data_IF_840196760965
#
_entry.id   IF_840196760965
#
_cell.length_a   1.000
_cell.length_b   1.000
_cell.length_c   1.000
_cell.angle_alpha   90.00
_cell.angle_beta   90.00
_cell.angle_gamma   90.00
#
_symmetry.space_group_name_H-M   'P 1'
#
loop_
_entity.id
_entity.type
_entity.pdbx_description
1 polymer ?
#
# COMPACT_ATOMS: atom_id res chain seq x y z
N UNK A 1 1.03 -16.60 -24.87
CA UNK A 1 0.29 -15.70 -23.74
C UNK A 1 -1.04 -15.24 -24.33
N UNK A 2 -2.72 -15.67 -23.75
CA UNK A 2 -3.78 -15.63 -24.81
C UNK A 2 -4.66 -14.33 -24.39
N UNK A 3 -4.45 -13.91 -22.87
CA UNK A 3 -5.68 -13.27 -21.70
C UNK A 3 -4.65 -12.10 -20.99
N UNK A 4 -5.20 -10.44 -21.36
CA UNK A 4 -5.13 -9.72 -20.51
C UNK A 4 -6.01 -9.97 -18.90
N UNK A 5 -5.78 -9.14 -18.51
CA UNK A 5 -6.63 -8.71 -17.19
C UNK A 5 -7.72 -8.85 -16.83
N UNK A 6 -8.57 -7.99 -18.01
CA UNK A 6 -8.98 -7.53 -18.78
C UNK A 6 -10.26 -8.25 -19.55
N UNK A 7 -9.28 -9.00 -19.86
CA UNK A 7 -9.93 -10.41 -20.49
C UNK A 7 -10.65 -11.74 -19.65
N UNK A 8 -9.40 -11.62 -18.40
CA UNK A 8 -10.16 -12.40 -17.27
C UNK A 8 -11.22 -11.54 -16.34
N UNK A 9 -11.52 -10.63 -16.40
CA UNK A 9 -12.82 -9.99 -15.66
C UNK A 9 -14.00 -9.97 -16.58
N UNK A 10 -14.10 -9.56 -17.52
CA UNK A 10 -14.92 -10.42 -18.63
C UNK A 10 -15.17 -11.78 -18.38
N UNK A 11 -14.17 -12.37 -18.57
CA UNK A 11 -14.28 -14.30 -18.59
C UNK A 11 -15.26 -14.55 -17.04
N UNK A 12 -14.91 -13.99 -15.90
CA UNK A 12 -15.27 -14.20 -14.73
C UNK A 12 -16.99 -13.61 -14.87
N UNK A 13 -16.90 -12.75 -15.33
CA UNK A 13 -18.34 -11.64 -14.99
C UNK A 13 -19.41 -12.82 -16.28
N UNK A 14 -18.71 -13.16 -17.40
CA UNK A 14 -19.68 -13.71 -18.18
C UNK A 14 -19.94 -14.98 -18.09
N UNK A 15 -18.78 -15.76 -16.92
CA UNK A 15 -19.51 -17.30 -17.77
C UNK A 15 -19.45 -17.66 -15.43
N UNK A 16 -18.78 -16.98 -14.59
CA UNK A 16 -19.56 -17.03 -13.45
C UNK A 16 -20.57 -18.35 -12.97
N UNK A 17 -21.55 -18.71 -13.88
CA UNK A 17 -22.92 -19.21 -13.32
C UNK A 17 -22.46 -20.47 -13.93
N UNK A 18 -21.57 -20.91 -14.44
CA UNK A 18 -20.97 -21.65 -15.56
C UNK A 18 -20.00 -22.76 -14.97
N UNK A 19 -19.22 -22.04 -14.15
CA UNK A 19 -17.61 -22.17 -13.56
C UNK A 19 -18.00 -23.25 -12.49
N UNK A 20 -17.10 -24.00 -11.66
CA UNK A 20 -17.27 -24.05 -10.25
C UNK A 20 -16.28 -23.21 -9.43
N UNK A 21 -16.81 -23.87 -8.13
CA UNK A 21 -16.13 -22.80 -7.53
C UNK A 21 -14.77 -22.75 -6.88
N UNK A 22 -14.11 -23.67 -7.76
CA UNK A 22 -12.27 -24.23 -7.71
C UNK A 22 -12.41 -22.88 -8.99
N UNK A 23 -12.79 -23.20 -10.01
CA UNK A 23 -12.55 -22.23 -11.25
C UNK A 23 -12.66 -20.78 -10.76
N UNK A 24 -13.82 -20.11 -10.46
CA UNK A 24 -13.93 -18.91 -10.09
C UNK A 24 -12.93 -18.46 -8.80
N UNK A 25 -12.42 -19.46 -8.09
CA UNK A 25 -11.33 -18.60 -6.94
C UNK A 25 -10.09 -18.91 -7.71
N UNK A 26 -9.73 -19.78 -8.92
CA UNK A 26 -8.38 -19.83 -9.55
C UNK A 26 -8.14 -18.37 -9.98
N UNK A 27 -10.11 -17.97 -10.85
CA UNK A 27 -9.75 -16.85 -11.52
C UNK A 27 -9.86 -15.62 -10.74
N UNK A 28 -10.42 -15.74 -9.79
CA UNK A 28 -10.41 -14.59 -9.33
C UNK A 28 -8.79 -14.08 -8.29
N UNK A 29 -8.18 -15.38 -7.70
CA UNK A 29 -6.70 -15.30 -7.23
C UNK A 29 -6.10 -14.25 -8.50
N UNK A 30 -6.15 -14.95 -9.77
CA UNK A 30 -5.15 -14.85 -11.12
C UNK A 30 -5.16 -13.23 -11.41
N UNK A 31 -6.60 -12.75 -10.85
CA UNK A 31 -7.37 -10.97 -10.91
C UNK A 31 -6.58 -10.06 -9.92
N UNK A 32 -6.77 -10.76 -8.62
CA UNK A 32 -6.11 -10.15 -7.35
C UNK A 32 -4.71 -10.31 -7.74
N UNK A 33 -4.15 -11.10 -8.50
CA UNK A 33 -2.71 -11.19 -8.25
C UNK A 33 -2.08 -10.14 -9.61
N UNK A 34 -2.63 -10.18 -10.68
CA UNK A 34 -2.40 -9.23 -11.80
C UNK A 34 -2.75 -8.09 -11.92
N UNK A 35 -3.92 -7.56 -11.03
CA UNK A 35 -4.95 -6.38 -11.52
C UNK A 35 -4.51 -5.66 -10.36
N UNK A 36 -4.34 -6.44 -9.09
CA UNK A 36 -3.83 -5.65 -7.84
C UNK A 36 -2.86 -5.66 -7.62
N UNK A 37 -1.88 -6.61 -7.08
CA UNK A 37 -1.02 -6.61 -6.12
C UNK A 37 0.30 -6.80 -7.68
N UNK A 38 0.36 -6.93 -8.79
CA UNK A 38 1.31 -6.38 -9.45
C UNK A 38 1.00 -5.53 -10.33
N UNK A 39 -0.39 -5.18 -10.25
CA UNK A 39 -1.00 -3.99 -10.87
C UNK A 39 -0.19 -3.93 -12.56
N UNK A 40 -0.36 -5.22 -13.25
CA UNK A 40 -0.13 -4.92 -14.73
C UNK A 40 -1.05 -4.30 -15.89
N UNK A 41 -0.42 -3.51 -16.31
CA UNK A 41 -1.05 -2.64 -17.85
C UNK A 41 -2.23 -3.36 -18.13
N UNK A 42 -3.31 -2.92 -18.17
CA UNK A 42 -4.38 -3.86 -19.05
C UNK A 42 -4.52 -4.25 -20.04
N UNK A 43 -3.08 -3.84 -20.90
CA UNK A 43 -2.86 -4.31 -22.67
C UNK A 43 -1.85 -4.99 -22.57
N UNK A 44 -1.19 -5.62 -21.41
CA UNK A 44 -0.35 -6.55 -21.00
C UNK A 44 -1.01 -8.21 -21.17
N UNK A 45 -0.39 -9.22 -21.78
CA UNK A 45 -1.03 -10.67 -21.62
C UNK A 45 -0.42 -10.97 -20.23
N UNK A 46 -1.26 -11.59 -19.77
CA UNK A 46 -0.86 -13.13 -18.71
C UNK A 46 0.08 -13.46 -18.89
N UNK A 47 0.99 -13.89 -18.05
CA UNK A 47 1.62 -15.22 -18.80
C UNK A 47 1.09 -16.59 -18.52
N UNK A 48 1.12 -17.59 -19.57
CA UNK A 48 0.25 -18.56 -19.17
C UNK A 48 0.66 -19.49 -18.36
N UNK A 49 2.43 -19.20 -17.77
CA UNK A 49 2.94 -19.79 -16.65
C UNK A 49 2.31 -19.59 -15.52
N UNK A 50 2.03 -17.93 -15.12
CA UNK A 50 1.69 -17.81 -14.07
C UNK A 50 0.27 -18.19 -13.60
N UNK A 51 -0.74 -18.41 -15.14
CA UNK A 51 -2.01 -18.51 -14.97
C UNK A 51 -2.39 -20.03 -14.29
N UNK A 52 -1.28 -20.94 -14.63
CA UNK A 52 -1.55 -22.14 -14.00
C UNK A 52 -1.17 -22.52 -12.73
N UNK A 53 -0.03 -21.68 -12.12
CA UNK A 53 0.06 -21.47 -10.71
C UNK A 53 -1.10 -21.03 -9.83
N UNK A 54 -1.87 -20.18 -10.68
CA UNK A 54 -3.54 -20.61 -9.66
C UNK A 54 -4.48 -21.69 -9.70
N UNK A 55 -3.79 -22.75 -10.62
CA UNK A 55 -4.49 -24.02 -10.39
C UNK A 55 -4.50 -24.81 -8.90
N UNK A 56 -3.29 -24.31 -8.48
CA UNK A 56 -3.54 -24.68 -6.85
C UNK A 56 -3.41 -24.00 -5.86
N UNK A 57 -4.40 -23.28 -5.42
CA UNK A 57 -4.93 -22.34 -4.54
C UNK A 57 -4.18 -22.70 -3.00
N UNK A 58 -3.90 -23.48 -2.63
CA UNK A 58 -3.05 -24.10 -1.66
C UNK A 58 -1.75 -23.63 -1.43
N UNK A 59 -0.69 -23.65 -2.87
CA UNK A 59 0.55 -23.10 -3.10
C UNK A 59 0.47 -21.74 -3.49
N UNK A 60 -0.79 -21.03 -3.47
CA UNK A 60 -0.69 -19.48 -3.96
C UNK A 60 -1.20 -18.89 -2.65
N UNK A 61 -2.02 -19.11 -1.68
CA UNK A 61 -1.97 -18.66 -0.26
C UNK A 61 -0.37 -18.39 0.78
N UNK A 62 0.30 -19.56 0.39
CA UNK A 62 1.43 -19.29 1.04
C UNK A 62 2.46 -18.62 0.21
N UNK A 63 2.04 -17.59 -0.67
CA UNK A 63 3.30 -16.80 -1.35
C UNK A 63 3.37 -15.93 -0.43
N UNK A 64 4.62 -15.36 -0.16
CA UNK A 64 4.81 -14.11 0.19
C UNK A 64 4.73 -12.77 -1.02
N UNK A 65 3.13 -12.93 -0.86
CA UNK A 65 2.54 -12.23 -1.88
C UNK A 65 3.18 -10.89 -1.50
N UNK A 66 3.30 -9.18 -0.64
CA UNK A 66 3.59 -8.82 0.18
C UNK A 66 4.87 -8.45 -0.23
N UNK A 67 5.97 -9.53 -0.25
CA UNK A 67 7.20 -9.08 -0.59
C UNK A 67 7.60 -8.88 -2.41
N UNK A 68 6.71 -9.96 -2.89
CA UNK A 68 6.44 -10.13 -4.84
C UNK A 68 6.42 -8.66 -4.74
N UNK A 69 4.99 -7.92 -4.71
CA UNK A 69 4.41 -7.00 -5.00
C UNK A 69 5.35 -5.94 -5.03
N UNK A 70 5.84 -5.59 -3.52
CA UNK A 70 7.37 -4.76 -3.27
C UNK A 70 8.64 -4.90 -3.93
N UNK A 71 8.70 -5.87 -4.54
CA UNK A 71 9.78 -6.22 -5.52
C UNK A 71 9.83 -5.96 -6.90
N UNK A 72 8.48 -5.98 -7.58
CA UNK A 72 7.92 -5.41 -8.51
C UNK A 72 7.77 -4.16 -8.74
N UNK A 73 7.17 -3.39 -7.40
CA UNK A 73 7.21 -2.04 -7.09
C UNK A 73 8.19 -1.57 -7.23
N UNK A 74 9.32 -1.68 -6.41
CA UNK A 74 10.96 -1.27 -6.14
C UNK A 74 11.75 -1.80 -7.49
N UNK A 75 11.10 -2.30 -8.51
CA UNK A 75 11.87 -2.86 -9.84
C UNK A 75 11.28 -1.55 -10.96
N UNK A 76 10.15 -1.41 -10.48
CA UNK A 76 9.36 -0.36 -11.26
C UNK A 76 9.92 0.95 -11.55
N UNK A 77 10.07 1.44 -10.55
CA UNK A 77 10.45 2.95 -9.46
C UNK A 77 12.06 2.73 -10.40
N UNK A 78 12.94 1.63 -9.90
CA UNK A 78 14.18 1.77 -10.01
C UNK A 78 14.46 1.65 -12.04
N UNK A 79 13.62 1.54 -12.40
CA UNK A 79 13.44 1.44 -14.08
C UNK A 79 13.30 3.49 -14.34
N UNK A 80 12.83 4.23 -13.50
CA UNK A 80 11.97 5.04 -13.60
C UNK A 80 13.59 6.45 -13.94
N UNK A 81 13.71 7.03 -14.91
CA UNK A 81 14.75 8.26 -14.80
C UNK A 81 13.86 9.64 -14.92
N UNK A 82 14.41 10.62 -14.69
CA UNK A 82 14.09 12.00 -14.84
C UNK A 82 12.80 12.46 -16.32
N UNK A 83 13.04 11.78 -17.62
CA UNK A 83 12.30 11.67 -18.49
C UNK A 83 11.32 11.07 -18.51
N UNK A 84 11.32 9.68 -17.52
CA UNK A 84 10.11 9.15 -17.48
C UNK A 84 9.25 9.95 -16.76
N UNK A 85 9.42 10.26 -15.52
CA UNK A 85 8.90 11.41 -14.45
C UNK A 85 7.86 12.88 -15.41
N UNK A 86 8.78 13.13 -16.45
CA UNK A 86 8.50 14.18 -17.05
C UNK A 86 7.02 13.77 -18.09
N UNK A 87 7.12 12.91 -18.31
CA UNK A 87 5.72 12.65 -19.19
C UNK A 87 4.84 12.29 -19.00
N UNK A 88 3.56 13.41 -20.02
CA UNK A 88 1.98 13.33 -19.34
C UNK A 88 1.57 12.02 -18.63
N UNK A 89 2.14 10.98 -18.95
CA UNK A 89 1.72 9.22 -18.10
C UNK A 89 2.82 8.40 -18.29
N UNK A 90 3.07 7.72 -17.44
CA UNK A 90 3.88 6.32 -17.38
C UNK A 90 3.18 5.59 -16.08
N UNK A 91 3.87 4.38 -16.26
CA UNK A 91 3.14 3.18 -15.20
C UNK A 91 4.39 3.13 -14.08
N UNK A 92 3.25 2.44 -13.02
CA UNK A 92 3.84 2.37 -12.06
C UNK A 92 2.74 0.82 -11.84
N UNK A 93 3.86 -0.47 -11.57
CA UNK A 93 3.47 -1.81 -11.04
C UNK A 93 4.11 -2.07 -9.47
N UNK A 94 2.88 -2.92 -9.13
CA UNK A 94 3.47 -4.03 -8.32
C UNK A 94 2.28 -3.05 -7.25
N UNK A 95 2.62 -3.21 -5.64
CA UNK A 95 2.03 -2.52 -4.56
C UNK A 95 1.07 -0.98 -4.89
N UNK A 96 0.54 -0.47 -5.55
CA UNK A 96 0.61 0.92 -5.81
C UNK A 96 -0.84 1.21 -4.82
N UNK A 97 -1.87 0.46 -5.30
CA UNK A 97 -2.66 -0.11 -4.51
C UNK A 97 -2.66 0.47 -3.25
N UNK A 98 -1.96 -0.51 -2.43
CA UNK A 98 -1.41 -0.23 -0.73
C UNK A 98 -0.85 1.02 -0.30
N UNK A 99 0.18 1.37 -1.50
CA UNK A 99 0.39 3.14 -1.31
C UNK A 99 -0.96 3.88 -1.17
N UNK A 100 -1.85 3.86 -2.46
CA UNK A 100 -2.57 4.62 -2.58
C UNK A 100 -3.71 4.60 -1.17
N UNK A 101 -4.53 3.05 -1.17
CA UNK A 101 -5.11 3.42 0.34
C UNK A 101 -4.27 3.60 1.92
N UNK A 102 -2.65 3.90 1.65
CA UNK A 102 -2.00 4.43 2.73
C UNK A 102 -1.76 5.40 2.83
N UNK A 103 -1.75 6.13 1.67
CA UNK A 103 -2.12 7.45 1.52
C UNK A 103 -3.31 8.16 2.15
N UNK A 104 -4.93 7.29 1.23
CA UNK A 104 -5.93 8.36 1.51
C UNK A 104 -5.86 7.82 3.25
N UNK A 105 -5.32 6.88 3.86
CA UNK A 105 -6.13 6.67 5.15
C UNK A 105 -4.39 7.57 6.05
N UNK A 106 -3.64 7.83 5.85
CA UNK A 106 -2.37 8.86 6.35
C UNK A 106 -3.07 9.98 6.18
N UNK A 107 -3.43 10.38 5.22
CA UNK A 107 -3.88 12.07 5.18
C UNK A 107 -5.47 12.19 4.77
N UNK A 108 -6.26 12.04 6.13
CA UNK A 108 -7.52 12.31 6.30
C UNK A 108 -8.28 13.76 4.64
N UNK A 109 -7.21 14.63 4.53
CA UNK A 109 -7.71 15.51 3.45
C UNK A 109 -8.06 14.63 1.96
N UNK A 110 -6.66 13.78 1.70
CA UNK A 110 -7.08 12.88 0.89
C UNK A 110 -7.81 11.98 0.64
N UNK A 111 -8.16 11.12 1.78
CA UNK A 111 -9.20 10.55 1.96
C UNK A 111 -10.48 10.64 1.57
N UNK A 112 -10.97 11.73 2.62
CA UNK A 112 -12.15 12.59 2.02
C UNK A 112 -12.89 12.77 0.77
N UNK A 113 -11.27 13.74 -0.10
CA UNK A 113 -11.36 14.06 -1.41
C UNK A 113 -11.87 13.04 -2.17
N UNK A 114 -10.96 12.01 -2.12
CA UNK A 114 -10.56 10.80 -3.16
C UNK A 114 -11.15 9.60 -2.66
N UNK A 115 -11.86 9.30 -1.29
CA UNK A 115 -11.96 7.72 -1.41
C UNK A 115 -13.37 8.35 -0.14
N UNK A 116 -14.24 7.29 -0.18
CA UNK A 116 -15.27 6.88 0.63
C UNK A 116 -14.89 5.80 1.88
N UNK A 117 -15.49 6.05 2.93
CA UNK A 117 -14.90 5.46 4.02
C UNK A 117 -16.44 3.86 4.33
N UNK A 118 -15.88 2.65 4.89
CA UNK A 118 -17.44 2.03 5.75
C UNK A 118 -17.48 2.76 6.80
N UNK A 119 -18.84 3.34 7.05
CA UNK A 119 -19.31 3.56 8.44
C UNK A 119 -19.36 2.70 9.25
N UNK A 120 -18.90 1.92 9.24
CA UNK A 120 -19.06 0.84 10.93
C UNK A 120 -17.48 1.63 11.43
N UNK A 121 -17.92 1.73 12.87
CA UNK A 121 -16.80 2.22 14.07
C UNK A 121 -15.75 1.25 14.23
N UNK A 122 -15.57 0.17 13.38
CA UNK A 122 -14.19 -0.45 13.62
C UNK A 122 -13.12 -0.20 12.92
N UNK A 123 -12.56 1.02 13.08
CA UNK A 123 -10.51 0.89 12.61
C UNK A 123 -10.35 -0.49 12.44
N UNK A 124 -10.25 -1.16 13.35
CA UNK A 124 -9.47 -2.47 13.28
C UNK A 124 -8.91 -3.04 12.18
N UNK A 125 -9.80 -3.54 11.40
CA UNK A 125 -9.62 -3.83 10.33
C UNK A 125 -8.56 -3.67 9.48
N UNK A 126 -7.97 -4.26 8.47
CA UNK A 126 -6.51 -3.52 7.39
C UNK A 126 -7.45 -2.65 6.62
N UNK A 127 -6.20 -2.02 6.37
CA UNK A 127 -6.75 -0.62 5.90
C UNK A 127 -7.62 -0.99 4.90
N UNK A 128 -7.62 -1.88 3.36
CA UNK A 128 -8.60 -2.33 2.44
C UNK A 128 -9.80 -2.68 2.29
N UNK A 129 -10.03 -2.85 3.82
CA UNK A 129 -11.43 -2.69 4.48
C UNK A 129 -12.51 -1.89 4.77
N UNK A 130 -11.15 -0.70 5.19
CA UNK A 130 -11.79 0.53 5.18
C UNK A 130 -12.43 1.36 4.24
N UNK A 131 -12.36 1.04 3.49
CA UNK A 131 -12.68 2.26 2.16
C UNK A 131 -13.76 1.20 0.96
N UNK A 132 -14.73 1.76 1.53
CA UNK A 132 -15.71 1.59 0.17
C UNK A 132 -15.57 1.64 -0.92
N UNK A 133 -15.48 2.42 -1.65
CA UNK A 133 -14.58 3.46 -3.00
C UNK A 133 -13.79 4.46 -2.75
N UNK A 134 -13.04 4.53 -3.99
CA UNK A 134 -11.64 5.10 -4.07
C UNK A 134 -12.15 5.59 -5.90
N UNK A 135 -11.33 7.00 -5.94
CA UNK A 135 -11.15 7.17 -7.10
C UNK A 135 -10.18 7.78 -7.71
N UNK A 136 -9.56 7.71 -8.67
CA UNK A 136 -8.25 8.45 -9.50
C UNK A 136 -8.48 9.95 -9.30
N UNK A 137 -7.70 10.48 -8.55
CA UNK A 137 -7.45 11.96 -8.52
C UNK A 137 -6.79 12.65 -10.33
N UNK A 138 -6.93 13.61 -10.32
CA UNK A 138 -6.38 14.35 -11.19
C UNK A 138 -5.15 15.42 -10.55
N UNK A 139 -4.57 16.01 -11.13
CA UNK A 139 -3.14 16.66 -10.60
C UNK A 139 -3.53 17.67 -9.99
N UNK A 140 -4.70 18.41 -10.64
CA UNK A 140 -5.50 20.06 -9.72
C UNK A 140 -5.73 19.26 -8.59
N UNK A 141 -6.81 18.55 -8.49
CA UNK A 141 -6.93 18.26 -7.21
C UNK A 141 -6.40 17.76 -6.33
N UNK A 142 -5.30 17.32 -6.80
CA UNK A 142 -3.79 17.06 -5.38
C UNK A 142 -3.34 18.12 -5.17
N UNK A 143 -3.41 18.96 -5.94
CA UNK A 143 -2.36 20.03 -5.78
C UNK A 143 -3.38 21.21 -5.28
N UNK A 144 -4.92 21.29 -5.15
CA UNK A 144 -5.60 21.84 -3.95
C UNK A 144 -5.32 21.40 -2.63
N UNK A 145 -5.70 20.06 -2.41
CA UNK A 145 -5.59 19.40 -0.96
C UNK A 145 -4.16 19.38 -0.48
N UNK A 146 -3.04 20.14 -1.50
CA UNK A 146 -1.56 20.01 -1.19
C UNK A 146 -1.61 21.73 -0.80
N UNK A 147 -2.32 22.45 -1.09
CA UNK A 147 -2.84 23.71 -1.08
C UNK A 147 -3.24 24.23 -0.13
N UNK A 148 -3.82 23.41 0.82
CA UNK A 148 -4.84 23.69 1.78
C UNK A 148 -3.68 23.65 3.19
N UNK A 149 -4.46 24.72 4.12
CA UNK A 149 -3.48 25.09 5.34
C UNK A 149 -3.66 24.15 6.45
N UNK A 150 -2.59 23.51 7.23
CA UNK A 150 -2.73 22.90 8.36
C UNK A 150 -3.02 21.40 8.00
N UNK A 151 -2.65 20.71 6.98
CA UNK A 151 -3.28 19.27 6.56
C UNK A 151 -2.71 18.39 7.72
N UNK A 152 -3.61 17.47 8.32
CA UNK A 152 -2.94 17.08 9.18
C UNK A 152 -2.79 15.36 8.24
N UNK A 153 -1.63 15.04 8.96
CA UNK A 153 -1.02 13.62 8.45
C UNK A 153 -0.99 12.47 9.61
N UNK A 154 -2.17 11.92 9.91
CA UNK A 154 -1.53 10.76 10.76
C UNK A 154 -0.75 9.43 10.37
N UNK A 155 0.26 9.25 11.37
CA UNK A 155 0.72 8.03 11.31
C UNK A 155 0.24 6.59 10.98
N UNK A 156 0.14 5.87 10.39
CA UNK A 156 -0.69 4.62 9.60
C UNK A 156 0.25 3.72 9.99
N UNK A 157 1.51 3.79 10.66
CA UNK A 157 2.04 2.45 10.89
C UNK A 157 1.77 1.97 12.06
N UNK A 158 0.98 0.78 11.94
CA UNK A 158 -0.31 0.17 13.08
C UNK A 158 0.74 0.03 14.14
N UNK A 159 0.14 0.14 15.33
CA UNK A 159 0.32 -0.34 17.02
C UNK A 159 1.86 -1.47 16.95
N UNK A 160 2.41 -1.04 17.07
CA UNK A 160 3.92 -2.26 17.01
C UNK A 160 3.58 -3.21 18.52
N UNK A 161 3.04 -3.05 19.04
CA UNK A 161 1.98 -4.12 19.78
C UNK A 161 1.25 -4.71 19.83
N UNK A 162 0.22 -4.55 18.72
CA UNK A 162 -0.70 -5.05 18.21
C UNK A 162 -0.42 -6.31 16.90
N UNK A 163 0.48 -6.27 16.87
CA UNK A 163 0.83 -6.53 15.26
C UNK A 163 2.13 -7.44 15.51
N UNK A 164 2.63 -6.97 16.98
CA UNK A 164 3.89 -8.02 17.64
C UNK A 164 3.95 -9.31 16.91
N UNK A 165 3.33 -10.30 16.65
CA UNK A 165 3.41 -11.42 16.16
C UNK A 165 3.45 -11.89 15.27
N UNK A 166 2.96 -11.11 13.97
CA UNK A 166 3.56 -11.10 12.31
C UNK A 166 4.43 -10.31 12.17
N UNK A 167 5.89 -9.99 13.36
CA UNK A 167 7.13 -9.37 12.71
C UNK A 167 8.20 -10.39 13.73
N UNK A 168 8.90 -11.00 12.48
CA UNK A 168 9.82 -11.56 13.69
C UNK A 168 10.42 -10.61 14.54
N UNK A 169 11.21 -11.22 15.76
CA UNK A 169 11.84 -10.45 16.62
C UNK A 169 12.73 -9.66 15.70
N UNK A 170 13.06 -8.16 16.29
CA UNK A 170 13.92 -7.04 15.62
C UNK A 170 15.39 -7.49 15.76
N UNK A 171 15.71 -7.88 14.77
CA UNK A 171 17.73 -7.85 14.83
C UNK A 171 18.09 -7.04 15.79
N UNK A 172 19.26 -7.47 16.45
CA UNK A 172 19.50 -6.98 17.28
C UNK A 172 20.32 -5.37 16.73
N UNK A 173 21.00 -5.75 15.73
CA UNK A 173 21.36 -4.33 14.84
C UNK A 173 20.76 -3.37 14.50
N UNK A 174 19.02 -3.74 13.90
CA UNK A 174 18.06 -2.63 14.42
C UNK A 174 17.26 -1.91 15.10
N UNK A 175 17.54 -2.10 16.64
CA UNK A 175 17.32 -1.89 17.60
C UNK A 175 17.36 -0.34 17.68
N UNK A 176 18.27 0.12 17.41
CA UNK A 176 18.25 1.78 17.09
C UNK A 176 17.51 2.64 15.99
N UNK A 177 16.96 2.08 14.72
CA UNK A 177 15.84 2.02 14.21
C UNK A 177 14.42 1.68 15.14
N UNK A 178 14.53 0.66 15.31
CA UNK A 178 13.21 0.39 16.44
C UNK A 178 12.95 1.93 16.94
N UNK A 179 14.08 2.25 18.23
CA UNK A 179 13.92 3.48 18.65
C UNK A 179 13.46 4.51 18.17
N UNK A 180 13.65 4.80 16.99
CA UNK A 180 13.31 6.23 16.39
C UNK A 180 12.06 5.73 16.05
N UNK A 181 11.57 4.70 15.54
CA UNK A 181 10.12 4.53 15.06
C UNK A 181 9.13 4.62 15.97
N UNK A 182 9.81 4.10 17.44
CA UNK A 182 8.79 4.50 18.15
C UNK A 182 8.70 5.75 18.93
N UNK A 183 9.53 6.54 18.80
CA UNK A 183 9.77 7.87 19.06
C UNK A 183 8.80 8.66 18.03
N UNK A 184 8.54 8.30 16.66
CA UNK A 184 7.87 8.85 15.66
C UNK A 184 6.67 8.57 16.03
N UNK A 185 5.96 7.42 16.59
CA UNK A 185 4.56 7.03 17.10
C UNK A 185 4.12 7.53 18.46
N UNK A 186 5.43 7.75 19.11
CA UNK A 186 4.39 8.21 20.24
C UNK A 186 4.37 9.93 19.96
N UNK A 187 4.37 10.46 19.08
CA UNK A 187 4.41 12.15 18.58
C UNK A 187 5.57 12.93 18.23
N UNK A 188 6.92 12.22 18.13
CA UNK A 188 8.18 12.96 17.88
C UNK A 188 7.96 13.16 16.39
N UNK A 189 8.57 14.37 15.58
CA UNK A 189 8.31 14.72 14.69
C UNK A 189 9.92 15.05 14.06
N UNK A 190 10.85 14.37 13.63
CA UNK A 190 12.09 14.47 13.43
C UNK A 190 12.08 15.64 11.88
N UNK A 191 13.05 16.19 12.62
CA UNK A 191 13.61 17.70 11.45
C UNK A 191 13.93 17.17 10.62
N UNK A 192 14.85 18.13 9.49
CA UNK A 192 15.02 18.00 8.15
C UNK A 192 16.51 17.87 8.54
N UNK A 193 16.93 18.28 9.25
CA UNK A 193 18.61 18.00 9.47
C UNK A 193 18.76 16.51 10.15
N UNK A 194 17.87 16.12 11.14
CA UNK A 194 17.64 15.13 11.99
C UNK A 194 17.87 14.42 10.60
N UNK A 195 17.09 14.17 9.89
CA UNK A 195 17.06 13.06 8.71
C UNK A 195 18.29 13.10 7.91
N UNK A 196 18.64 13.82 7.33
CA UNK A 196 19.66 14.24 6.45
C UNK A 196 20.99 13.73 7.28
N UNK A 197 20.78 13.70 8.38
CA UNK A 197 22.32 13.47 9.18
C UNK A 197 21.98 11.75 9.86
N UNK A 198 20.85 11.24 9.56
CA UNK A 198 20.67 9.85 9.98
C UNK A 198 20.45 9.85 11.51
N UNK A 199 20.42 10.69 12.47
CA UNK A 199 20.92 10.56 14.20
C UNK A 199 19.41 11.70 14.69
N UNK A 200 19.27 10.87 15.55
CA UNK A 200 18.42 11.59 16.80
C UNK A 200 18.61 11.57 17.93
N UNK A 201 18.72 12.61 18.57
CA UNK A 201 19.00 12.76 20.15
C UNK A 201 17.44 12.00 20.56
N UNK A 202 17.56 10.60 21.43
CA UNK A 202 16.31 10.15 21.80
C UNK A 202 15.92 10.62 23.26
N UNK A 203 16.80 11.38 23.96
CA UNK A 203 16.35 12.16 25.70
C UNK A 203 15.40 13.43 25.22
N UNK A 204 16.46 14.00 23.94
CA UNK A 204 15.54 14.88 23.43
C UNK A 204 14.33 15.33 23.11
N UNK A 205 14.26 13.92 22.06
CA UNK A 205 12.58 13.71 21.54
C UNK A 205 11.59 13.23 22.47
N UNK A 206 12.03 12.77 23.74
CA UNK A 206 11.16 12.49 24.66
C UNK A 206 10.78 13.51 25.62
N UNK A 207 11.14 14.29 25.84
CA UNK A 207 11.28 15.85 25.89
C UNK A 207 10.35 16.20 25.47
N UNK A 208 10.52 16.45 24.48
CA UNK A 208 9.65 17.41 23.88
C UNK A 208 8.17 16.48 23.22
N UNK A 209 7.88 15.77 23.16
CA UNK A 209 7.11 14.17 23.50
C UNK A 209 6.27 14.76 24.75
N UNK A 210 6.82 14.44 25.90
CA UNK A 210 6.30 15.08 27.31
C UNK A 210 5.86 16.58 26.97
N UNK A 211 6.39 17.21 26.67
CA UNK A 211 6.02 19.11 26.89
C UNK A 211 4.68 19.08 25.72
N UNK A 212 4.57 18.28 25.13
CA UNK A 212 3.30 18.47 24.09
C UNK A 212 1.93 17.77 24.49
N UNK A 213 2.37 16.70 25.32
CA UNK A 213 1.11 15.91 26.28
C UNK A 213 0.96 16.73 27.58
N UNK A 214 1.55 17.39 28.13
CA UNK A 214 1.45 18.50 28.80
C UNK A 214 0.90 19.46 28.55
N UNK A 215 0.02 20.16 27.52
CA UNK A 215 -0.35 21.32 26.95
C UNK A 215 -1.74 20.78 26.44
#
# INVERSE_FOLDING_TARGET
DKYTVKDLMQLLENNANRMSAKEKLSLGAAILTHGIIIALNPTIKVPRESLQMFSNLDSYSVRPWGKMGYDVLSASIRRMKSKTFAKPMYEVQGFVWAITLWALSAVPALGTTFGSRFNSSSSAGPLCLQWKATRTPNISEVLDVHNQRDVLVNTVIGDPHEYKNLVPPTNPIDKDFTTVVQLVMQGYRLSRSEWIEGKVDGVLASEQIRKKHNR
#
